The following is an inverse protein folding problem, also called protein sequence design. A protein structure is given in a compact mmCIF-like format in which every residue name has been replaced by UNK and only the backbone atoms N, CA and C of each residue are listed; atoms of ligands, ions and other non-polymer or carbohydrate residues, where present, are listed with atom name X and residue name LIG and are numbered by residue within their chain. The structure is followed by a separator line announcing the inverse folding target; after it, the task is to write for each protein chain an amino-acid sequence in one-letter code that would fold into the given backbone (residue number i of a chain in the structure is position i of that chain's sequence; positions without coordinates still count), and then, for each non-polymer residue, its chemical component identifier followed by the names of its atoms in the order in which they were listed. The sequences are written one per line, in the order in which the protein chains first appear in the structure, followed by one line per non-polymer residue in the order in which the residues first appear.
data_IF_168566320275
#
_entry.id   IF_168566320275
#
_cell.length_a   1.000
_cell.length_b   1.000
_cell.length_c   1.000
_cell.angle_alpha   90.00
_cell.angle_beta   90.00
_cell.angle_gamma   90.00
#
_symmetry.space_group_name_H-M   'P 1'
#
loop_
_entity.id
_entity.type
_entity.pdbx_description
1 polymer ?
#
# COMPACT_ATOMS: atom_id res chain seq x y z
N UNK A 1 -21.00 29.64 -0.37
CA UNK A 1 -19.38 29.02 -0.71
C UNK A 1 -19.01 29.13 -2.27
N UNK A 2 -17.77 29.56 -2.55
CA UNK A 2 -17.33 29.18 -3.95
C UNK A 2 -16.25 28.50 -3.87
N UNK A 3 -15.93 27.40 -4.95
CA UNK A 3 -14.81 26.79 -5.12
C UNK A 3 -14.56 26.56 -6.73
N UNK A 4 -13.26 27.12 -7.23
CA UNK A 4 -12.89 27.34 -8.42
C UNK A 4 -11.84 26.25 -8.60
N UNK A 5 -12.42 25.45 -9.85
CA UNK A 5 -11.28 24.54 -9.98
C UNK A 5 -10.82 24.49 -11.48
N UNK A 6 -9.33 24.58 -11.34
CA UNK A 6 -8.69 24.35 -12.72
C UNK A 6 -9.27 23.55 -13.80
N UNK A 7 -9.00 21.88 -13.50
CA UNK A 7 -9.19 21.13 -14.09
C UNK A 7 -10.68 21.03 -14.77
N UNK A 8 -10.88 19.97 -15.59
CA UNK A 8 -12.34 19.78 -15.67
C UNK A 8 -13.37 18.87 -15.32
N UNK A 9 -12.54 18.27 -13.96
CA UNK A 9 -13.39 17.14 -13.11
C UNK A 9 -12.62 17.70 -11.69
N UNK A 10 -13.82 17.52 -10.83
CA UNK A 10 -12.96 17.52 -9.55
C UNK A 10 -12.25 16.52 -8.16
N UNK A 11 -11.88 16.59 -7.75
CA UNK A 11 -11.93 15.61 -6.60
C UNK A 11 -9.98 15.61 -7.28
N UNK A 12 -9.52 16.32 -7.64
CA UNK A 12 -8.23 16.60 -7.70
C UNK A 12 -7.48 15.14 -8.21
N UNK A 13 -6.17 14.26 -7.45
CA UNK A 13 -5.66 13.37 -7.83
C UNK A 13 -6.59 12.06 -7.37
N UNK A 14 -7.14 12.39 -6.92
CA UNK A 14 -8.74 11.46 -5.97
C UNK A 14 -9.66 11.10 -7.21
N UNK A 15 -9.68 11.72 -8.03
CA UNK A 15 -10.88 11.66 -9.13
C UNK A 15 -10.64 10.58 -9.63
N UNK A 16 -11.81 9.46 -10.57
CA UNK A 16 -12.07 8.68 -10.79
C UNK A 16 -13.31 8.37 -11.33
N UNK A 17 -13.52 7.78 -12.90
CA UNK A 17 -14.59 7.83 -13.33
C UNK A 17 -14.65 6.46 -14.14
N UNK A 18 -15.91 5.45 -14.87
CA UNK A 18 -16.20 4.56 -15.32
C UNK A 18 -15.38 4.81 -16.56
N UNK A 19 -14.96 3.54 -16.80
CA UNK A 19 -14.21 3.49 -18.22
C UNK A 19 -15.04 2.83 -19.21
N UNK A 20 -15.36 3.52 -20.09
CA UNK A 20 -16.60 3.46 -21.29
C UNK A 20 -16.55 2.25 -21.88
N UNK A 21 -17.32 1.45 -22.59
CA UNK A 21 -17.82 -0.15 -22.12
C UNK A 21 -17.18 -0.68 -21.64
N UNK A 22 -17.21 -0.80 -20.15
CA UNK A 22 -16.56 -1.25 -18.81
C UNK A 22 -17.58 -1.26 -18.19
N UNK A 23 -17.74 -1.98 -16.80
CA UNK A 23 -18.42 -1.76 -15.83
C UNK A 23 -17.13 -1.35 -14.95
N UNK A 24 -15.76 -0.87 -15.11
CA UNK A 24 -15.27 -0.48 -14.16
C UNK A 24 -14.85 0.44 -14.29
N UNK A 25 -14.64 1.01 -12.72
CA UNK A 25 -14.40 2.35 -12.31
C UNK A 25 -12.74 2.66 -12.29
N UNK A 26 -12.16 3.96 -12.78
CA UNK A 26 -10.58 3.99 -12.95
C UNK A 26 -10.13 4.86 -11.99
N UNK A 27 -8.99 4.83 -11.47
CA UNK A 27 -8.04 5.96 -10.78
C UNK A 27 -7.78 7.12 -12.24
N UNK A 28 -7.94 8.26 -12.29
CA UNK A 28 -7.76 8.91 -13.77
C UNK A 28 -5.70 9.09 -12.87
N UNK A 29 -5.55 9.43 -11.82
CA UNK A 29 -4.02 9.44 -11.43
C UNK A 29 -3.23 8.70 -10.34
N UNK A 30 -3.70 7.36 -10.76
CA UNK A 30 -3.31 5.76 -9.95
C UNK A 30 -3.88 5.39 -8.99
N UNK A 31 -3.69 4.55 -8.23
CA UNK A 31 -4.96 3.70 -7.02
C UNK A 31 -4.42 5.27 -5.91
N UNK A 32 -6.26 5.48 -5.49
CA UNK A 32 -6.16 5.95 -3.90
C UNK A 32 -6.72 5.01 -3.44
N UNK A 33 -6.32 4.63 -2.11
CA UNK A 33 -6.63 3.78 -1.24
C UNK A 33 -6.66 4.41 0.14
N UNK A 34 -8.23 4.42 0.58
CA UNK A 34 -8.20 4.85 1.90
C UNK A 34 -7.87 3.95 3.19
N UNK A 35 -7.24 4.52 3.86
CA UNK A 35 -6.98 3.99 5.17
C UNK A 35 -7.12 5.04 6.37
N UNK A 36 -7.00 5.06 7.68
CA UNK A 36 -7.06 5.72 8.82
C UNK A 36 -7.27 4.73 9.75
N UNK A 37 -6.40 5.80 10.85
CA UNK A 37 -6.81 5.17 12.17
C UNK A 37 -7.98 6.13 13.04
N UNK A 38 -8.04 7.24 12.74
CA UNK A 38 -8.89 8.25 13.02
C UNK A 38 -10.11 8.44 13.33
N UNK A 39 -10.66 7.60 14.21
CA UNK A 39 -12.33 7.59 14.10
C UNK A 39 -12.48 8.77 13.95
N UNK A 40 -12.36 10.11 14.21
CA UNK A 40 -13.20 11.20 13.35
C UNK A 40 -13.09 11.42 12.15
N UNK A 41 -12.03 11.04 11.84
CA UNK A 41 -11.90 11.25 10.45
C UNK A 41 -12.94 9.90 9.55
N UNK A 42 -12.53 8.80 10.46
CA UNK A 42 -14.04 7.37 9.49
C UNK A 42 -15.10 8.11 9.64
N UNK A 43 -15.78 8.70 11.12
CA UNK A 43 -17.24 9.17 11.07
C UNK A 43 -17.40 10.16 9.93
N UNK A 44 -16.42 10.79 10.03
CA UNK A 44 -16.81 12.00 8.99
C UNK A 44 -16.95 11.57 7.70
N UNK A 45 -15.88 10.90 7.12
CA UNK A 45 -16.07 10.70 5.67
C UNK A 45 -17.35 9.62 5.29
N UNK A 46 -17.28 8.97 6.05
CA UNK A 46 -18.88 8.45 6.45
C UNK A 46 -20.33 8.80 6.09
N UNK A 47 -20.01 9.81 6.61
CA UNK A 47 -20.82 10.65 6.14
C UNK A 47 -21.86 11.10 4.80
N UNK A 48 -20.59 10.61 4.06
CA UNK A 48 -20.95 11.14 2.91
C UNK A 48 -20.85 9.99 2.00
N UNK A 49 -20.20 8.69 1.60
CA UNK A 49 -20.68 7.32 1.04
C UNK A 49 -20.12 6.22 2.05
N UNK A 50 -20.97 4.94 2.02
CA UNK A 50 -20.27 3.74 2.75
C UNK A 50 -18.40 2.74 1.29
N UNK A 51 -17.94 3.13 2.82
CA UNK A 51 -16.89 2.19 1.99
C UNK A 51 -16.83 0.86 1.85
N UNK A 52 -16.46 0.20 1.24
CA UNK A 52 -16.26 -1.29 1.07
C UNK A 52 -15.17 -1.93 2.26
N UNK A 53 -15.04 -3.27 1.85
CA UNK A 53 -14.39 -3.91 3.47
C UNK A 53 -13.07 -4.20 2.36
N UNK A 54 -12.56 -3.56 1.54
CA UNK A 54 -11.26 -3.87 0.41
C UNK A 54 -10.26 -3.41 1.75
N UNK A 55 -9.44 -4.53 1.28
CA UNK A 55 -7.73 -4.89 2.58
C UNK A 55 -6.68 -4.43 1.25
N UNK A 56 -5.74 -3.49 1.10
CA UNK A 56 -4.99 -3.41 0.12
C UNK A 56 -3.94 -4.39 0.41
N UNK A 57 -3.17 -5.21 -0.55
CA UNK A 57 -2.35 -6.36 -0.38
C UNK A 57 -1.24 -6.01 -1.37
N UNK A 58 0.32 -5.70 -1.22
CA UNK A 58 1.42 -5.63 -2.23
C UNK A 58 1.82 -6.85 -2.60
N UNK A 59 2.46 -6.95 -4.23
CA UNK A 59 2.96 -8.24 -4.36
C UNK A 59 4.52 -7.40 -5.06
N UNK A 60 5.68 -7.68 -4.69
CA UNK A 60 6.75 -7.69 -5.79
C UNK A 60 7.38 -7.87 -6.20
N UNK A 61 8.55 -7.93 -7.66
CA UNK A 61 9.40 -9.18 -8.18
C UNK A 61 10.95 -8.35 -8.15
N UNK A 62 11.26 -9.55 -7.80
CA UNK A 62 12.53 -9.65 -7.76
C UNK A 62 13.59 -10.69 -7.96
N UNK A 63 14.60 -10.71 -8.35
CA UNK A 63 15.34 -11.81 -8.94
C UNK A 63 14.46 -12.98 -10.12
N UNK A 64 13.19 -12.45 -10.44
CA UNK A 64 12.08 -13.78 -11.40
C UNK A 64 11.03 -14.09 -10.14
N UNK A 65 11.44 -13.93 -9.37
CA UNK A 65 10.15 -14.53 -7.80
C UNK A 65 9.52 -13.36 -7.67
N UNK A 66 8.37 -13.60 -7.35
CA UNK A 66 7.44 -12.94 -6.39
C UNK A 66 6.99 -12.52 -4.51
N UNK A 67 7.03 -11.87 -4.08
CA UNK A 67 6.99 -12.11 -2.43
C UNK A 67 5.95 -10.52 -1.95
N UNK A 68 5.14 -10.89 -1.33
CA UNK A 68 5.06 -9.90 -0.38
C UNK A 68 5.55 -9.04 0.31
N UNK A 69 4.71 -7.66 -0.27
CA UNK A 69 4.94 -6.70 1.10
C UNK A 69 4.13 -5.81 1.76
N UNK A 70 4.34 -5.43 2.99
CA UNK A 70 5.70 -5.03 3.23
C UNK A 70 6.30 -6.34 3.97
N UNK A 71 7.64 -6.21 3.64
CA UNK A 71 8.45 -7.29 4.52
C UNK A 71 7.71 -8.24 5.62
N UNK A 72 7.68 -9.75 5.62
CA UNK A 72 7.34 -9.80 6.71
C UNK A 72 7.74 -11.36 6.52
N UNK A 73 7.38 -12.56 7.86
CA UNK A 73 8.06 -13.52 7.82
C UNK A 73 7.60 -14.14 6.31
N UNK A 74 6.55 -14.58 6.02
CA UNK A 74 6.34 -15.31 4.42
C UNK A 74 7.44 -14.86 3.76
N UNK A 75 7.85 -13.26 3.52
CA UNK A 75 8.98 -12.88 2.68
C UNK A 75 10.56 -13.04 3.12
N UNK A 76 10.36 -13.48 3.89
CA UNK A 76 11.88 -13.29 4.98
C UNK A 76 11.77 -15.15 4.33
N UNK A 77 10.77 -16.30 4.72
CA UNK A 77 10.70 -17.28 4.34
C UNK A 77 11.15 -17.83 3.26
N UNK A 78 10.15 -17.18 2.00
CA UNK A 78 10.27 -17.36 0.56
C UNK A 78 11.70 -16.61 0.16
N UNK A 79 12.61 -15.67 0.74
CA UNK A 79 13.49 -15.01 -0.16
C UNK A 79 14.95 -15.65 0.15
N UNK A 80 14.73 -16.56 1.34
CA UNK A 80 16.10 -17.11 1.88
C UNK A 80 16.07 -18.90 1.52
N UNK A 81 14.49 -19.09 1.24
CA UNK A 81 14.34 -20.56 1.44
C UNK A 81 14.48 -21.22 2.32
N UNK A 82 13.84 -20.82 3.45
CA UNK A 82 13.62 -21.09 5.03
C UNK A 82 12.43 -21.55 5.68
N UNK A 83 12.08 -22.38 6.45
CA UNK A 83 10.57 -22.04 7.43
C UNK A 83 10.77 -21.67 8.85
N UNK A 84 11.56 -20.56 9.02
CA UNK A 84 11.49 -19.92 10.64
C UNK A 84 10.19 -19.81 10.95
N UNK A 85 10.11 -20.00 12.85
CA UNK A 85 9.20 -19.19 13.31
C UNK A 85 9.86 -17.81 13.46
N UNK A 86 8.79 -16.59 13.90
CA UNK A 86 8.69 -15.08 13.82
C UNK A 86 10.65 -15.02 14.87
N UNK A 87 10.22 -15.83 16.28
CA UNK A 87 11.67 -15.97 16.88
C UNK A 87 12.76 -16.11 16.08
N UNK A 88 12.94 -16.77 15.31
CA UNK A 88 14.69 -17.82 14.73
C UNK A 88 14.23 -16.38 13.40
N UNK A 89 13.18 -16.11 12.89
CA UNK A 89 13.81 -14.81 12.29
C UNK A 89 14.29 -13.90 12.42
N UNK A 90 13.68 -13.34 13.88
CA UNK A 90 14.37 -12.18 14.37
C UNK A 90 16.11 -12.48 14.80
N UNK A 91 16.23 -13.80 15.34
CA UNK A 91 18.23 -13.81 15.27
C UNK A 91 18.58 -14.02 14.24
N UNK A 92 18.03 -15.14 13.09
CA UNK A 92 18.47 -14.86 11.73
C UNK A 92 18.93 -13.50 11.37
N UNK A 93 17.95 -12.71 11.16
CA UNK A 93 18.24 -11.32 10.92
C UNK A 93 18.84 -10.67 11.70
N UNK A 94 19.28 -10.69 12.98
CA UNK A 94 19.83 -9.92 13.61
C UNK A 94 21.51 -10.25 13.74
N UNK A 95 21.79 -11.31 12.97
CA UNK A 95 22.79 -12.11 12.84
C UNK A 95 23.69 -11.63 11.57
N UNK A 96 22.52 -11.30 10.54
CA UNK A 96 22.67 -10.24 9.27
C UNK A 96 23.21 -8.83 9.12
N UNK A 97 22.89 -8.21 10.70
CA UNK A 97 23.26 -6.69 10.41
C UNK A 97 24.26 -6.08 10.67
N UNK A 98 25.12 -6.07 9.26
CA UNK A 98 26.64 -5.29 9.81
C UNK A 98 26.21 -4.02 9.89
N UNK A 99 27.41 -3.77 10.46
CA UNK A 99 27.61 -2.20 11.36
C UNK A 99 27.99 -1.58 10.14
N UNK A 100 26.83 0.07 9.98
CA UNK A 100 27.57 0.35 8.14
C UNK A 100 27.56 1.69 8.95
N UNK A 101 28.94 2.27 9.12
CA UNK A 101 29.08 3.60 9.31
C UNK A 101 29.12 4.56 8.91
N UNK A 102 28.70 4.57 8.06
CA UNK A 102 28.18 5.89 6.96
C UNK A 102 26.85 5.50 6.08
N UNK A 103 25.48 5.05 6.47
CA UNK A 103 24.97 4.67 5.48
C UNK A 103 24.31 6.70 4.58
N UNK A 104 24.32 5.73 3.20
CA UNK A 104 23.55 7.20 2.62
C UNK A 104 22.15 6.70 1.49
N UNK A 105 21.63 7.76 1.79
CA UNK A 105 20.19 7.52 1.08
C UNK A 105 20.90 7.42 -0.09
N UNK A 106 20.17 6.47 -1.11
CA UNK A 106 20.38 5.99 -2.86
C UNK A 106 19.43 7.45 -3.32
#
# INVERSE_FOLDING_TARGET
MLIIEKRDHIGGNCYSYDHPGTDINVHQYGPHIFHTSSENIWKYINSFPDFNNYRHRVLTTTGGEIYSLPINLATINKFYNLTLTPDEAAEFLKAKISAMSSPKNL
#
